data_IF_116090302319
#
_entry.id   IF_116090302319
#
_cell.length_a   1.000
_cell.length_b   1.000
_cell.length_c   1.000
_cell.angle_alpha   90.00
_cell.angle_beta   90.00
_cell.angle_gamma   90.00
#
_symmetry.space_group_name_H-M   'P 1'
#
loop_
_entity.id
_entity.type
_entity.pdbx_description
1 polymer ?
#
# COMPACT_ATOMS: atom_id res chain seq x y z
N UNK A 1 22.82 12.82 -32.04
CA UNK A 1 22.86 10.97 -32.21
C UNK A 1 21.94 10.52 -30.90
N UNK A 2 20.36 10.75 -30.49
CA UNK A 2 19.64 10.44 -29.40
C UNK A 2 20.23 9.29 -28.71
N UNK A 3 20.81 9.10 -28.02
CA UNK A 3 20.58 7.13 -26.78
C UNK A 3 19.72 7.63 -25.79
N UNK A 4 18.14 8.50 -25.96
CA UNK A 4 17.56 7.98 -24.82
C UNK A 4 16.36 6.08 -25.09
N UNK A 5 17.28 6.25 -24.16
CA UNK A 5 16.89 4.55 -23.33
C UNK A 5 15.60 4.93 -22.62
N UNK A 6 14.70 4.37 -23.04
CA UNK A 6 13.51 4.76 -22.17
C UNK A 6 13.07 3.94 -20.43
N UNK A 7 13.16 4.84 -20.38
CA UNK A 7 13.16 4.65 -18.30
C UNK A 7 11.54 3.53 -17.58
N UNK A 8 11.34 2.96 -19.09
CA UNK A 8 10.26 2.01 -18.68
C UNK A 8 10.65 0.79 -18.31
N UNK A 9 11.07 0.63 -17.10
CA UNK A 9 10.27 -0.86 -16.52
C UNK A 9 11.44 -0.81 -15.18
N UNK A 10 11.78 0.22 -14.74
CA UNK A 10 12.47 0.02 -13.02
C UNK A 10 11.10 0.16 -11.95
N UNK A 11 10.97 -0.85 -11.30
CA UNK A 11 10.10 -0.85 -10.48
C UNK A 11 9.85 -2.18 -9.91
N UNK A 12 10.37 -2.89 -10.03
CA UNK A 12 10.58 -4.19 -8.92
C UNK A 12 12.20 -4.35 -8.36
N UNK A 13 12.96 -3.36 -8.82
CA UNK A 13 14.48 -3.20 -8.58
C UNK A 13 14.95 -2.35 -7.20
N UNK A 14 13.66 -2.13 -6.67
CA UNK A 14 13.87 -1.14 -5.22
C UNK A 14 14.39 -2.73 -3.61
N UNK A 15 14.22 -4.37 -4.51
CA UNK A 15 14.85 -4.96 -3.71
C UNK A 15 16.48 -5.14 -3.97
N UNK A 16 16.48 -4.99 -5.46
CA UNK A 16 17.74 -5.34 -6.21
C UNK A 16 18.54 -4.50 -5.74
N UNK A 17 18.54 -2.99 -5.47
CA UNK A 17 18.87 -1.63 -5.37
C UNK A 17 19.83 -1.62 -3.49
N UNK A 18 19.02 -2.22 -2.45
CA UNK A 18 19.24 -2.45 -1.26
C UNK A 18 19.42 -3.83 -0.92
N UNK A 19 20.02 -5.09 -1.71
CA UNK A 19 20.82 -5.91 -1.31
C UNK A 19 19.63 -6.65 -0.53
N UNK A 20 17.83 -6.55 -1.17
CA UNK A 20 17.14 -7.17 -0.22
C UNK A 20 16.90 -8.41 -0.79
N UNK A 21 17.33 -9.98 -1.07
CA UNK A 21 16.70 -10.75 -2.43
C UNK A 21 15.49 -11.65 -1.61
N UNK A 22 14.28 -10.79 -1.34
CA UNK A 22 13.04 -11.11 -0.56
C UNK A 22 12.60 -12.35 -1.30
N UNK A 23 12.74 -11.99 -2.57
CA UNK A 23 12.07 -13.37 -3.11
C UNK A 23 12.73 -14.88 -2.93
N UNK A 24 14.13 -14.98 -3.11
CA UNK A 24 15.05 -16.19 -2.34
C UNK A 24 14.73 -16.55 -1.14
N UNK A 25 14.36 -15.68 -0.28
CA UNK A 25 13.85 -15.51 1.61
C UNK A 25 12.55 -16.12 1.50
N UNK A 26 11.91 -16.00 0.62
CA UNK A 26 10.21 -16.35 0.34
C UNK A 26 10.50 -18.11 0.30
N UNK A 27 11.11 -18.40 -0.65
CA UNK A 27 10.93 -19.37 -1.12
C UNK A 27 12.06 -20.18 -0.99
N UNK A 28 12.40 -20.37 0.38
CA UNK A 28 13.59 -20.75 0.82
C UNK A 28 13.30 -20.87 2.23
N UNK A 29 11.64 -20.11 2.85
CA UNK A 29 11.01 -20.27 3.90
C UNK A 29 12.12 -19.37 5.10
N UNK A 30 12.65 -18.55 4.82
CA UNK A 30 13.68 -17.39 5.45
C UNK A 30 12.60 -16.75 6.48
N UNK A 31 11.54 -16.62 5.55
CA UNK A 31 10.23 -15.32 5.95
C UNK A 31 9.25 -16.36 6.10
N UNK A 32 8.17 -15.38 6.90
CA UNK A 32 6.72 -16.08 7.07
C UNK A 32 5.71 -14.99 6.70
N UNK A 33 6.22 -13.84 6.48
CA UNK A 33 5.44 -12.70 6.11
C UNK A 33 6.20 -11.44 5.16
N UNK A 34 5.87 -11.12 4.13
CA UNK A 34 6.58 -9.58 3.23
C UNK A 34 5.71 -8.55 3.58
N UNK A 35 6.17 -7.75 3.91
CA UNK A 35 4.97 -6.14 3.74
C UNK A 35 5.85 -5.14 2.39
N UNK A 36 5.41 -5.34 1.66
CA UNK A 36 6.08 -4.68 0.61
C UNK A 36 5.38 -2.75 0.86
N UNK A 37 6.63 -2.09 1.06
CA UNK A 37 6.20 -0.86 1.23
C UNK A 37 6.97 0.07 0.17
N UNK A 38 6.14 1.68 0.09
CA UNK A 38 6.13 1.93 -0.94
C UNK A 38 7.68 3.16 -0.55
N UNK A 39 8.35 3.13 -1.17
CA UNK A 39 9.75 3.59 -0.86
C UNK A 39 9.47 5.30 -1.18
N UNK A 40 9.56 5.84 -0.40
CA UNK A 40 9.95 7.78 -0.39
C UNK A 40 10.87 8.42 -1.13
N UNK A 41 11.07 8.07 -2.39
CA UNK A 41 12.08 8.85 -3.12
C UNK A 41 11.36 9.90 -4.05
N UNK A 42 11.50 11.02 -3.35
CA UNK A 42 10.88 12.53 -3.87
C UNK A 42 11.14 12.74 -4.90
N UNK A 43 11.51 12.07 -6.13
CA UNK A 43 12.08 12.74 -7.37
C UNK A 43 10.79 13.27 -8.07
N UNK A 44 10.97 14.32 -8.75
CA UNK A 44 9.67 14.89 -9.50
C UNK A 44 9.59 13.59 -10.69
N UNK A 45 8.69 13.78 -11.16
CA UNK A 45 7.80 12.35 -12.19
C UNK A 45 7.24 11.18 -11.46
N UNK A 46 7.86 10.68 -10.26
CA UNK A 46 7.66 9.49 -9.73
C UNK A 46 6.12 9.06 -9.02
N UNK A 47 5.50 8.31 -9.27
CA UNK A 47 3.97 8.23 -9.21
C UNK A 47 3.74 8.35 -7.43
N UNK A 48 2.78 9.08 -7.01
CA UNK A 48 2.00 9.29 -5.70
C UNK A 48 3.20 8.14 -4.40
N UNK A 49 3.58 9.20 -4.12
CA UNK A 49 5.00 8.45 -3.29
C UNK A 49 4.33 7.28 -1.71
N UNK A 50 3.15 7.45 -1.72
CA UNK A 50 2.56 6.95 -0.84
C UNK A 50 1.71 5.48 -0.92
N UNK A 51 1.95 5.23 -2.43
CA UNK A 51 1.29 3.76 -2.74
C UNK A 51 2.31 3.56 -3.49
N UNK A 52 1.90 1.21 -3.32
CA UNK A 52 2.38 0.41 -4.14
C UNK A 52 1.74 -0.02 -4.91
N UNK A 53 2.20 -0.31 -6.60
CA UNK A 53 1.75 -0.45 -7.60
C UNK A 53 0.61 -1.71 -7.57
N UNK A 54 -0.51 -2.13 -7.49
CA UNK A 54 -0.41 -3.26 -7.94
C UNK A 54 -0.03 -4.31 -8.70
N UNK A 55 0.78 -4.17 -9.64
CA UNK A 55 1.19 -4.80 -10.62
C UNK A 55 2.77 -5.10 -9.64
N UNK A 56 3.30 -4.45 -9.03
CA UNK A 56 4.43 -4.58 -7.75
C UNK A 56 3.93 -5.44 -7.11
N UNK A 57 2.61 -5.37 -6.34
CA UNK A 57 2.44 -6.63 -5.31
C UNK A 57 2.12 -7.96 -6.22
N UNK A 58 1.91 -7.77 -7.55
CA UNK A 58 1.59 -9.31 -8.29
C UNK A 58 2.78 -9.67 -8.36
N UNK A 59 4.27 -9.06 -8.68
CA UNK A 59 5.34 -9.65 -8.70
C UNK A 59 5.84 -10.47 -7.43
N UNK A 60 5.63 -9.98 -6.48
CA UNK A 60 5.64 -10.47 -5.06
C UNK A 60 4.92 -11.97 -5.18
N UNK A 61 3.69 -11.65 -5.08
CA UNK A 61 2.88 -12.64 -5.00
C UNK A 61 3.33 -14.33 -6.50
N UNK A 62 3.77 -13.86 -7.35
CA UNK A 62 4.26 -14.56 -8.45
C UNK A 62 5.55 -15.21 -7.75
N UNK A 63 6.67 -14.61 -7.54
CA UNK A 63 7.87 -14.39 -6.88
C UNK A 63 7.87 -15.81 -5.56
N UNK A 64 6.96 -15.44 -4.93
CA UNK A 64 6.92 -16.35 -3.78
C UNK A 64 6.05 -18.19 -4.21
N UNK A 65 5.35 -17.76 -5.58
CA UNK A 65 4.45 -19.38 -5.98
C UNK A 65 5.53 -19.69 -6.64
N UNK A 66 6.99 -18.97 -7.11
CA UNK A 66 7.87 -19.97 -7.97
C UNK A 66 9.01 -20.79 -7.37
N UNK A 67 9.51 -21.98 -7.48
CA UNK A 67 10.29 -22.86 -6.91
C UNK A 67 11.38 -21.85 -6.89
N UNK A 68 12.70 -21.42 -5.98
CA UNK A 68 14.08 -21.21 -6.21
C UNK A 68 14.50 -22.29 -7.43
N UNK A 69 15.34 -21.70 -7.98
CA UNK A 69 16.21 -22.13 -9.19
C UNK A 69 17.61 -22.68 -8.46
N UNK A 70 17.86 -22.70 -7.67
CA UNK A 70 19.23 -22.96 -6.85
C UNK A 70 18.75 -24.61 -6.10
N UNK A 71 19.18 -24.86 -7.03
CA UNK A 71 19.53 -26.76 -6.68
C UNK A 71 20.46 -26.50 -5.51
N UNK A 72 20.35 -26.61 -3.91
CA UNK A 72 21.22 -26.47 -3.18
C UNK A 72 21.68 -27.54 -2.11
N UNK A 73 22.03 -28.60 -2.95
CA UNK A 73 22.16 -30.41 -2.22
C UNK A 73 22.54 -30.23 -0.69
N UNK A 74 22.46 -28.85 0.11
CA UNK A 74 21.99 -28.35 1.56
C UNK A 74 21.17 -28.42 2.54
N UNK A 75 19.80 -28.38 0.98
CA UNK A 75 18.41 -28.88 2.34
C UNK A 75 18.32 -29.72 2.62
N UNK A 76 18.24 -29.64 4.07
CA UNK A 76 17.73 -30.43 4.71
C UNK A 76 16.41 -30.58 4.29
N UNK A 77 15.64 -31.80 3.92
CA UNK A 77 14.14 -31.64 3.43
C UNK A 77 13.46 -30.82 4.15
N UNK A 78 13.18 -29.67 3.98
CA UNK A 78 11.54 -29.44 4.53
C UNK A 78 10.81 -30.53 4.96
N UNK A 79 10.99 -30.84 6.58
CA UNK A 79 10.06 -31.50 7.58
C UNK A 79 8.74 -32.05 6.83
N UNK A 80 8.09 -30.51 6.38
CA UNK A 80 6.54 -30.81 5.84
C UNK A 80 6.99 -29.62 4.39
N UNK A 81 5.96 -30.21 3.33
CA UNK A 81 5.66 -29.93 2.24
C UNK A 81 4.90 -28.81 2.05
N UNK A 82 4.40 -28.24 3.47
CA UNK A 82 3.93 -27.04 3.34
C UNK A 82 4.71 -25.87 3.21
N UNK A 83 5.97 -25.97 4.06
CA UNK A 83 6.85 -24.92 4.76
C UNK A 83 7.48 -24.00 3.51
N UNK A 84 7.56 -24.33 2.29
CA UNK A 84 7.74 -23.48 1.46
C UNK A 84 7.15 -22.22 0.25
N UNK A 85 5.91 -22.42 1.01
CA UNK A 85 4.55 -21.51 0.39
C UNK A 85 3.63 -20.84 1.29
N UNK A 86 4.22 -20.80 2.92
CA UNK A 86 3.64 -19.94 3.66
C UNK A 86 3.86 -18.40 3.79
N UNK A 87 4.89 -18.16 3.21
CA UNK A 87 4.74 -16.45 3.38
C UNK A 87 3.56 -15.77 2.66
N UNK A 88 2.91 -15.09 3.88
CA UNK A 88 2.15 -14.09 3.68
C UNK A 88 2.90 -12.69 3.03
N UNK A 89 2.00 -12.23 2.20
CA UNK A 89 2.15 -11.14 1.38
C UNK A 89 1.03 -10.08 1.71
N UNK A 90 1.86 -8.96 2.84
CA UNK A 90 0.87 -7.76 2.87
C UNK A 90 1.13 -6.67 2.19
N UNK A 91 0.55 -5.99 1.55
CA UNK A 91 0.67 -4.78 1.05
C UNK A 91 0.29 -3.35 2.50
N UNK A 92 1.49 -2.68 1.95
CA UNK A 92 1.23 -1.07 3.13
C UNK A 92 0.45 -0.33 2.38
N UNK A 93 -0.30 0.51 3.42
CA UNK A 93 -1.00 1.54 3.38
C UNK A 93 -0.47 2.56 3.83
N UNK A 94 -0.63 3.85 3.91
CA UNK A 94 -0.16 5.20 4.46
C UNK A 94 -1.47 6.00 4.77
N UNK A 95 -2.00 6.31 5.69
CA UNK A 95 -2.98 6.70 6.54
C UNK A 95 -2.93 8.43 6.34
N UNK A 96 -2.06 8.87 4.95
CA UNK A 96 -2.09 10.29 4.97
C UNK A 96 -2.90 11.48 4.31
N UNK A 97 -4.52 11.42 4.58
CA UNK A 97 -5.33 12.61 4.56
C UNK A 97 -6.12 12.13 3.52
N UNK A 98 -5.76 10.54 2.88
CA UNK A 98 -6.64 10.12 1.93
C UNK A 98 -8.17 10.21 2.11
N UNK A 99 -9.05 10.20 1.04
CA UNK A 99 -10.64 10.00 1.35
C UNK A 99 -10.96 8.38 1.78
N UNK A 100 -12.10 7.98 2.74
CA UNK A 100 -12.51 7.12 2.50
C UNK A 100 -12.64 5.84 1.21
N UNK A 101 -13.19 6.27 0.30
CA UNK A 101 -13.37 6.15 -1.03
C UNK A 101 -11.59 5.67 -1.42
N UNK A 102 -10.63 6.63 -1.43
CA UNK A 102 -9.06 6.28 -1.77
C UNK A 102 -8.54 4.66 -0.74
N UNK A 103 -8.93 4.75 0.47
CA UNK A 103 -8.82 3.48 1.05
C UNK A 103 -9.44 2.51 0.38
N UNK A 104 -11.11 2.78 0.21
CA UNK A 104 -11.64 1.25 -0.30
C UNK A 104 -11.41 0.73 -1.54
N UNK A 105 -11.02 1.83 -2.50
CA UNK A 105 -10.67 1.24 -3.84
C UNK A 105 -8.93 0.75 -4.09
N UNK A 106 -8.32 1.52 -2.49
CA UNK A 106 -6.65 0.84 -2.76
C UNK A 106 -6.68 -0.56 -2.22
N UNK A 107 -7.30 -0.76 -1.13
CA UNK A 107 -7.91 -2.19 -0.84
C UNK A 107 -8.07 -3.05 -1.99
N UNK A 108 -9.31 -2.60 -2.61
CA UNK A 108 -9.74 -3.49 -3.70
C UNK A 108 -8.59 -4.31 -4.71
N UNK A 109 -7.77 -2.96 -5.38
CA UNK A 109 -6.83 -3.13 -6.07
C UNK A 109 -5.95 -4.08 -5.51
N UNK A 110 -5.64 -3.89 -4.65
CA UNK A 110 -4.25 -4.38 -3.31
C UNK A 110 -4.83 -6.41 -3.25
N UNK A 111 -6.25 -6.23 -3.07
CA UNK A 111 -6.78 -7.45 -2.94
C UNK A 111 -6.85 -8.24 -4.21
N UNK A 112 -7.03 -7.44 -5.23
CA UNK A 112 -7.24 -8.09 -6.71
C UNK A 112 -5.78 -8.49 -7.06
N UNK A 113 -4.84 -7.99 -6.77
CA UNK A 113 -3.52 -8.49 -7.04
C UNK A 113 -2.60 -9.53 -6.23
N UNK A 114 -3.65 -10.01 -5.42
CA UNK A 114 -3.21 -11.77 -4.52
C UNK A 114 -2.89 -11.28 -3.73
N UNK A 115 -2.51 -10.40 -2.61
CA UNK A 115 -1.92 -10.48 -1.33
C UNK A 115 -2.57 -11.29 -0.51
N UNK A 116 -2.16 -11.31 1.25
CA UNK A 116 -3.21 -11.65 2.33
C UNK A 116 -3.57 -10.80 3.36
N UNK A 117 -3.25 -9.79 3.17
CA UNK A 117 -3.76 -8.55 3.86
C UNK A 117 -3.25 -7.27 3.54
N UNK A 118 -3.32 -6.02 4.73
CA UNK A 118 -2.75 -5.06 4.60
C UNK A 118 -2.33 -4.73 5.99
N UNK A 119 -1.21 -4.16 5.79
CA UNK A 119 -0.09 -3.40 6.55
C UNK A 119 -0.96 -1.85 6.73
N UNK A 120 -0.64 -1.12 8.00
CA UNK A 120 -0.99 0.30 8.27
C UNK A 120 0.30 0.93 8.72
N UNK A 121 1.27 1.47 7.87
CA UNK A 121 2.44 1.86 8.46
C UNK A 121 1.94 3.70 8.77
N UNK A 122 2.80 4.08 9.81
CA UNK A 122 2.32 5.65 9.93
C UNK A 122 0.84 6.32 10.53
N UNK A 123 0.52 4.92 10.96
CA UNK A 123 -0.37 5.05 12.42
C UNK A 123 0.02 5.88 14.01
N UNK A 124 0.52 5.48 14.45
CA UNK A 124 1.08 5.74 15.37
C UNK A 124 1.80 7.02 15.35
N UNK A 125 0.20 7.29 16.83
CA UNK A 125 0.46 8.98 17.13
C UNK A 125 -0.11 10.16 16.02
N UNK A 126 -0.58 9.45 14.93
CA UNK A 126 -1.17 10.40 14.15
C UNK A 126 -2.52 10.56 14.56
N UNK A 127 -3.41 11.91 14.58
CA UNK A 127 -4.61 12.05 15.07
C UNK A 127 -5.09 11.81 13.30
N UNK A 128 -5.99 10.18 13.70
CA UNK A 128 -6.87 9.97 12.44
C UNK A 128 -7.90 10.74 12.47
N UNK A 129 -8.74 11.43 11.56
CA UNK A 129 -9.23 11.87 10.74
C UNK A 129 -10.64 10.91 11.06
N UNK A 130 -12.11 11.04 11.23
CA UNK A 130 -13.11 11.07 11.61
C UNK A 130 -13.43 10.06 10.45
N UNK A 131 -13.04 10.74 9.08
CA UNK A 131 -13.15 10.03 7.53
C UNK A 131 -12.21 9.01 6.92
N UNK A 132 -11.02 9.00 7.84
CA UNK A 132 -9.84 7.84 7.33
C UNK A 132 -10.36 6.34 8.17
N UNK A 133 -10.79 6.86 9.62
CA UNK A 133 -11.20 5.98 10.20
C UNK A 133 -12.29 4.78 10.15
N UNK A 134 -13.59 5.71 9.06
CA UNK A 134 -14.18 5.33 9.02
C UNK A 134 -13.90 4.09 7.98
N UNK A 135 -13.26 3.88 7.31
CA UNK A 135 -12.74 3.14 6.58
C UNK A 135 -11.70 1.99 6.46
N UNK A 136 -10.66 2.73 7.32
CA UNK A 136 -9.38 1.44 8.21
C UNK A 136 -9.79 0.70 8.60
N UNK A 137 -10.86 0.98 9.61
CA UNK A 137 -11.55 -0.45 10.34
C UNK A 137 -11.97 -1.53 9.83
N UNK A 138 -12.42 -1.04 8.57
CA UNK A 138 -13.19 -1.88 7.21
C UNK A 138 -12.18 -2.80 6.50
N UNK A 139 -11.26 -2.44 6.31
CA UNK A 139 -10.16 -2.39 5.06
C UNK A 139 -10.03 -4.33 5.09
N UNK A 140 -9.96 -4.63 6.15
CA UNK A 140 -10.17 -6.53 6.56
C UNK A 140 -11.34 -7.22 5.94
N UNK A 141 -12.00 -6.84 5.43
CA UNK A 141 -13.57 -7.13 4.98
C UNK A 141 -13.32 -7.03 4.05
N UNK A 142 -12.35 -8.41 2.69
CA UNK A 142 -12.28 -8.18 1.70
C UNK A 142 -13.45 -8.51 0.77
N UNK A 143 -14.64 -9.43 0.91
CA UNK A 143 -15.55 -9.70 0.69
C UNK A 143 -16.21 -8.78 0.10
N UNK A 144 -16.78 -7.99 1.34
CA UNK A 144 -17.80 -6.65 1.40
C UNK A 144 -17.51 -5.19 0.71
N UNK A 145 -16.07 -4.77 0.84
CA UNK A 145 -15.43 -3.95 0.36
C UNK A 145 -16.24 -3.24 -1.53
N UNK A 146 -16.21 -4.28 -2.11
CA UNK A 146 -17.08 -3.63 -3.38
C UNK A 146 -18.60 -2.95 -3.36
N UNK A 147 -18.96 -3.75 -2.27
CA UNK A 147 -20.24 -3.41 -1.91
C UNK A 147 -20.59 -1.89 -0.94
N UNK A 148 -19.49 -1.30 -0.78
CA UNK A 148 -19.63 -0.20 0.04
C UNK A 148 -19.32 0.92 -0.75
N UNK A 149 -19.62 1.45 -1.66
CA UNK A 149 -19.65 2.61 -2.28
C UNK A 149 -20.15 3.36 -1.99
N UNK A 150 -21.84 3.00 -1.64
CA UNK A 150 -22.74 4.01 -1.02
C UNK A 150 -22.33 4.36 0.41
N UNK A 151 -21.84 3.60 1.07
CA UNK A 151 -21.68 3.41 2.27
C UNK A 151 -19.69 4.31 2.48
N UNK A 152 -19.16 4.36 1.62
CA UNK A 152 -17.97 5.52 1.47
C UNK A 152 -18.28 7.44 0.91
N UNK A 153 -19.21 6.92 0.08
CA UNK A 153 -19.50 8.28 -0.74
C UNK A 153 -20.30 9.56 0.64
N UNK A 154 -20.98 8.78 1.02
CA UNK A 154 -22.16 9.96 1.88
C UNK A 154 -21.50 10.11 3.47
N UNK A 155 -20.66 9.57 3.93
CA UNK A 155 -20.08 9.70 6.09
C UNK A 155 -19.40 10.77 5.87
N UNK A 156 -19.05 11.56 4.77
CA UNK A 156 -18.12 12.87 5.39
C UNK A 156 -18.51 14.02 4.33
N UNK A 157 -19.71 14.73 4.56
CA UNK A 157 -19.71 16.27 3.49
C UNK A 157 -18.84 16.99 4.50
N UNK A 158 -17.36 18.00 3.57
CA UNK A 158 -17.17 19.20 3.56
C UNK A 158 -18.23 20.17 2.83
N UNK A 159 -18.53 20.92 4.23
CA UNK A 159 -19.42 21.80 4.03
C UNK A 159 -18.28 23.60 4.59
N UNK A 160 -18.64 24.37 3.97
CA UNK A 160 -18.17 25.89 4.28
C UNK A 160 -18.65 26.41 5.47
N UNK A 161 -18.17 26.50 6.64
CA UNK A 161 -18.40 27.46 7.85
C UNK A 161 -18.61 28.65 7.67
N UNK A 162 -19.55 29.20 7.69
CA UNK A 162 -19.81 30.40 7.31
C UNK A 162 -19.72 31.60 8.57
N UNK A 163 -20.10 31.50 9.83
CA UNK A 163 -20.20 31.62 11.19
C UNK A 163 -19.46 30.93 11.83
N UNK A 164 -18.56 31.04 13.13
CA UNK A 164 -18.38 30.60 14.51
C UNK A 164 -18.66 31.74 15.18
N UNK A 165 -19.64 31.11 16.31
CA UNK A 165 -19.53 32.37 17.68
C UNK A 165 -19.78 33.57 17.23
N UNK A 166 -20.59 33.81 16.36
CA UNK A 166 -21.25 35.17 15.41
C UNK A 166 -20.01 35.75 14.90
N UNK A 167 -19.05 35.14 14.71
CA UNK A 167 -17.74 35.66 13.75
C UNK A 167 -17.76 34.86 12.53
N UNK A 168 -17.62 36.07 11.02
CA UNK A 168 -17.88 35.41 9.90
C UNK A 168 -16.72 34.77 9.51
N UNK A 169 -16.73 33.37 9.18
CA UNK A 169 -15.19 32.74 8.98
C UNK A 169 -14.59 32.57 6.77
N UNK A 170 -15.84 33.77 6.44
CA UNK A 170 -15.54 34.07 5.52
C UNK A 170 -14.32 34.60 4.85
N UNK A 171 -13.32 33.50 3.51
CA UNK A 171 -12.51 34.09 3.49
C UNK A 171 -12.13 35.54 2.90
N UNK A 172 -13.23 36.25 2.26
CA UNK A 172 -12.77 37.37 1.89
C UNK A 172 -12.98 38.72 2.96
N UNK A 173 -13.30 38.07 4.25
CA UNK A 173 -12.54 38.92 5.53
C UNK A 173 -12.07 38.42 6.34
N UNK A 174 -11.02 37.30 5.96
CA UNK A 174 -9.44 37.27 6.24
C UNK A 174 -8.71 37.98 5.61
N UNK A 175 -8.00 38.90 7.02
CA UNK A 175 -6.37 39.57 6.52
C UNK A 175 -5.50 38.25 5.88
N UNK A 176 -5.26 38.30 4.94
CA UNK A 176 -4.13 37.77 4.17
C UNK A 176 -2.68 38.80 4.27
N UNK A 177 -2.09 39.30 4.89
CA UNK A 177 -0.91 39.91 5.26
C UNK A 177 -0.04 39.56 6.23
N UNK A 178 -0.07 38.21 6.27
CA UNK A 178 1.13 37.56 7.43
C UNK A 178 2.19 36.93 6.12
#
# INVERSE_FOLDING_TARGET
>A
MDNYLPIHEIYAEYCLGSSIDAATWMQEGLMDHCIVHPCHSAAAGIPDPTSVSAELLAKFVEARATPSAAGDDHRQPASDPSSGRDCRIYADVYPRGMPAEGYRQRAIDYYAAGIDGLSLWDTHARRTRASEWSMIRRLGHRQELEGWEADTAGLFQRTTLRTFQGITTDRAYSFTDG
#
